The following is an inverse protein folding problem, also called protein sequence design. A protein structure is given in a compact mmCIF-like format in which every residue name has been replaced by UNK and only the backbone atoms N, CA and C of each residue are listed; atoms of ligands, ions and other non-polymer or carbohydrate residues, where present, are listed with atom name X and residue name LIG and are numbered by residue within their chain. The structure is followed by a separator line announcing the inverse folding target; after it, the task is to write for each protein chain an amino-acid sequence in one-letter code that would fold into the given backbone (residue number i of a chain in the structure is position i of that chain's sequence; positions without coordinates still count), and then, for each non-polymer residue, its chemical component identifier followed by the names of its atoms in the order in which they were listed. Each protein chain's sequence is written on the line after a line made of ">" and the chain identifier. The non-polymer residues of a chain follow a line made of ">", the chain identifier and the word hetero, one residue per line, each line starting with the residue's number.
data_IF_241329286624
#
_entry.id   IF_241329286624
#
_cell.length_a   1.000
_cell.length_b   1.000
_cell.length_c   1.000
_cell.angle_alpha   90.00
_cell.angle_beta   90.00
_cell.angle_gamma   90.00
#
_symmetry.space_group_name_H-M   'P 1'
#
loop_
_entity.id
_entity.type
_entity.pdbx_description
1 polymer ?
#
# COMPACT_ATOMS: atom_id res chain seq x y z
N UNK A 1 -28.92 11.74 -4.86
CA UNK A 1 -28.45 12.21 -6.12
C UNK A 1 -26.90 11.82 -6.52
N UNK A 2 -26.47 11.41 -7.70
CA UNK A 2 -24.66 11.55 -7.66
C UNK A 2 -23.93 12.34 -7.76
N UNK A 3 -24.26 13.59 -7.53
CA UNK A 3 -23.86 15.23 -7.43
C UNK A 3 -23.16 15.13 -5.64
N UNK A 4 -23.48 14.20 -5.23
CA UNK A 4 -22.71 13.71 -4.05
C UNK A 4 -21.29 12.82 -3.77
N UNK A 5 -21.06 12.33 -5.09
CA UNK A 5 -19.76 11.69 -5.57
C UNK A 5 -18.92 12.64 -6.16
N UNK A 6 -18.51 13.67 -5.30
CA UNK A 6 -17.53 14.76 -6.18
C UNK A 6 -16.26 15.32 -5.38
N UNK A 7 -15.91 14.00 -4.26
CA UNK A 7 -14.54 14.07 -3.89
C UNK A 7 -13.66 12.63 -4.21
N UNK A 8 -12.45 13.42 -4.95
CA UNK A 8 -11.86 12.34 -5.82
C UNK A 8 -11.06 10.81 -4.93
N UNK A 9 -10.56 11.46 -3.88
CA UNK A 9 -10.33 10.71 -2.86
C UNK A 9 -11.33 9.92 -1.73
N UNK A 10 -12.82 10.22 -2.22
CA UNK A 10 -13.16 9.43 -1.44
C UNK A 10 -14.30 8.22 -3.04
N UNK A 11 -13.81 8.66 -4.46
CA UNK A 11 -14.33 7.81 -5.52
C UNK A 11 -13.06 6.84 -5.15
N UNK A 12 -11.76 7.38 -5.20
CA UNK A 12 -10.28 6.38 -5.15
C UNK A 12 -10.74 5.21 -3.85
N UNK A 13 -11.00 5.59 -2.52
CA UNK A 13 -11.34 4.86 -1.57
C UNK A 13 -12.25 4.14 -1.79
N UNK A 14 -13.34 4.39 -2.27
CA UNK A 14 -14.08 3.44 -2.63
C UNK A 14 -13.80 2.20 -3.90
N UNK A 15 -12.97 2.57 -4.97
CA UNK A 15 -12.94 1.82 -5.49
C UNK A 15 -12.05 0.72 -4.96
N UNK A 16 -10.74 1.21 -3.99
CA UNK A 16 -10.49 0.44 -3.43
C UNK A 16 -11.43 -0.71 -2.72
N UNK A 17 -12.51 0.06 -1.93
CA UNK A 17 -13.16 -0.81 -1.00
C UNK A 17 -14.09 -2.09 -2.13
N UNK A 18 -14.52 -1.79 -3.16
CA UNK A 18 -15.17 -2.82 -3.74
C UNK A 18 -14.12 -3.81 -4.80
N UNK A 19 -12.60 -3.63 -4.84
CA UNK A 19 -12.02 -4.59 -4.86
C UNK A 19 -11.99 -4.85 -3.96
N UNK A 20 -11.75 -4.66 -2.85
CA UNK A 20 -11.53 -6.03 -1.41
C UNK A 20 -12.89 -6.47 -1.50
N UNK A 21 -13.86 -6.31 -1.44
CA UNK A 21 -15.15 -6.52 -1.38
C UNK A 21 -15.11 -7.69 -2.02
N UNK A 22 -15.17 -7.62 -3.37
CA UNK A 22 -14.79 -8.84 -4.60
C UNK A 22 -13.86 -9.91 -4.35
N UNK A 23 -12.60 -9.46 -3.36
CA UNK A 23 -11.48 -10.49 -3.55
C UNK A 23 -12.23 -11.11 -2.49
N UNK A 24 -12.56 -10.68 -0.91
CA UNK A 24 -13.52 -11.50 0.08
C UNK A 24 -14.91 -12.69 -0.74
N UNK A 25 -15.38 -12.04 -1.73
CA UNK A 25 -15.99 -12.94 -2.51
C UNK A 25 -16.26 -14.19 -2.85
N UNK A 26 -14.68 -14.28 -3.78
CA UNK A 26 -13.70 -14.89 -4.63
C UNK A 26 -13.16 -15.73 -3.55
N UNK A 27 -12.24 -15.62 -3.15
CA UNK A 27 -11.93 -15.64 -1.61
C UNK A 27 -13.07 -17.39 -1.49
N UNK A 28 -14.08 -16.63 -0.67
CA UNK A 28 -15.09 -17.41 -0.10
C UNK A 28 -15.91 -18.53 -1.15
N UNK A 29 -15.58 -18.23 -2.48
CA UNK A 29 -16.19 -19.28 -2.95
C UNK A 29 -14.97 -20.08 -3.78
N UNK A 30 -14.23 -19.67 -3.15
CA UNK A 30 -13.39 -20.71 -3.51
C UNK A 30 -12.10 -21.24 -2.07
N UNK A 31 -13.13 -21.33 -1.11
CA UNK A 31 -12.25 -21.90 0.54
C UNK A 31 -10.96 -21.28 0.90
N UNK A 32 -10.93 -20.09 0.17
CA UNK A 32 -9.28 -19.22 0.17
C UNK A 32 -9.73 -18.26 1.24
N UNK A 33 -8.69 -17.47 1.26
CA UNK A 33 -8.08 -16.44 1.94
C UNK A 33 -7.43 -15.02 1.60
N UNK A 34 -8.15 -13.68 1.73
CA UNK A 34 -7.26 -12.78 1.42
C UNK A 34 -6.33 -12.30 1.64
N UNK A 35 -4.97 -12.11 0.37
CA UNK A 35 -3.70 -12.10 1.30
C UNK A 35 -3.60 -10.77 0.92
N UNK A 36 -2.73 -10.11 1.85
CA UNK A 36 -2.73 -8.26 1.82
C UNK A 36 -1.06 -7.98 1.11
N UNK A 37 -1.00 -7.36 0.50
CA UNK A 37 0.57 -6.92 -0.17
C UNK A 37 0.80 -5.80 0.05
N UNK A 38 0.57 -4.86 1.02
CA UNK A 38 1.05 -4.08 1.72
C UNK A 38 2.61 -4.07 2.74
N UNK A 39 3.64 -3.14 2.34
CA UNK A 39 4.81 -3.42 3.23
C UNK A 39 4.77 -2.28 4.49
N UNK A 40 5.98 -2.73 5.16
CA UNK A 40 6.07 -1.51 6.57
C UNK A 40 6.16 -0.10 6.38
N UNK A 41 6.72 0.24 5.38
CA UNK A 41 6.78 1.51 4.57
C UNK A 41 5.05 2.12 4.84
N UNK A 42 4.27 1.30 3.71
CA UNK A 42 3.02 1.86 3.10
C UNK A 42 2.43 1.70 4.46
N UNK A 43 2.29 0.45 5.35
CA UNK A 43 1.29 0.64 6.18
C UNK A 43 1.30 1.12 7.67
N UNK A 44 3.05 0.96 8.50
CA UNK A 44 3.27 1.13 9.37
C UNK A 44 3.89 2.96 9.45
N UNK A 45 4.59 3.30 8.14
CA UNK A 45 5.93 4.63 8.13
C UNK A 45 4.66 5.19 8.10
N UNK A 46 3.87 5.29 7.09
CA UNK A 46 2.90 6.45 6.49
C UNK A 46 1.69 6.41 6.41
N UNK A 47 0.98 5.15 6.71
CA UNK A 47 -0.33 4.86 6.42
C UNK A 47 -0.82 5.19 5.02
N UNK A 48 -0.20 4.57 4.14
CA UNK A 48 -0.82 5.07 2.77
C UNK A 48 -1.27 3.89 2.27
N UNK A 49 -2.69 3.69 2.98
CA UNK A 49 -3.55 2.53 2.53
C UNK A 49 -5.18 3.04 2.80
N UNK A 50 -6.24 2.37 2.16
CA UNK A 50 -7.30 2.43 2.55
C UNK A 50 -7.92 1.46 3.44
N UNK A 51 -8.30 2.45 4.49
CA UNK A 51 -9.00 1.44 5.34
C UNK A 51 -10.47 1.01 4.97
N UNK A 52 -10.29 -0.52 4.66
CA UNK A 52 -11.51 -1.53 4.21
C UNK A 52 -11.32 -1.40 2.96
N UNK A 53 -10.29 -1.30 2.32
CA UNK A 53 -9.55 -1.17 1.28
C UNK A 53 -8.60 -2.48 0.66
N UNK A 54 -7.48 -1.85 0.66
CA UNK A 54 -6.37 -2.49 0.74
C UNK A 54 -5.58 -3.00 1.59
N UNK A 55 -5.78 -1.93 2.78
CA UNK A 55 -5.78 -2.74 4.25
C UNK A 55 -6.64 -3.70 4.91
N UNK A 56 -7.70 -3.96 3.83
CA UNK A 56 -9.16 -5.31 4.70
C UNK A 56 -8.50 -6.48 4.39
N UNK A 57 -7.30 -7.38 4.61
CA UNK A 57 -6.94 -8.53 4.08
C UNK A 57 -6.92 -10.01 5.67
N UNK A 58 -6.82 -10.59 5.25
CA UNK A 58 -7.14 -12.18 6.07
C UNK A 58 -5.11 -11.73 6.72
N UNK A 59 -4.21 -11.96 6.42
CA UNK A 59 -2.89 -12.23 6.47
C UNK A 59 -1.85 -10.82 5.60
N UNK A 60 -1.05 -10.68 6.18
CA UNK A 60 -0.09 -9.53 5.60
C UNK A 60 1.58 -9.87 5.36
N UNK A 61 1.65 -10.81 4.63
CA UNK A 61 3.13 -11.64 4.62
C UNK A 61 4.22 -10.86 4.60
N UNK A 62 4.02 -10.05 4.30
CA UNK A 62 5.16 -8.65 3.90
C UNK A 62 5.13 -7.40 4.23
N UNK A 63 4.15 -7.47 5.48
CA UNK A 63 4.01 -6.32 6.32
C UNK A 63 5.00 -5.93 7.00
N UNK A 64 6.23 -6.37 7.25
CA UNK A 64 7.30 -5.85 8.31
C UNK A 64 8.36 -5.81 7.35
N UNK A 65 8.29 -6.21 5.93
CA UNK A 65 9.50 -5.56 5.13
C UNK A 65 9.55 -4.53 4.23
N UNK A 66 10.46 -3.81 4.27
CA UNK A 66 10.47 -2.73 3.45
C UNK A 66 9.91 -2.27 1.80
N UNK A 67 10.28 -1.49 1.46
CA UNK A 67 9.63 -2.16 0.08
C UNK A 67 10.56 -2.30 -0.67
N UNK A 68 12.15 -1.64 -0.37
CA UNK A 68 13.48 -2.31 -1.21
C UNK A 68 13.44 -3.80 -0.47
N UNK A 69 13.43 -3.85 0.64
CA UNK A 69 13.42 -5.25 0.93
C UNK A 69 12.65 -6.36 0.12
N UNK A 70 11.43 -6.34 -0.19
CA UNK A 70 10.53 -6.84 -0.96
C UNK A 70 10.61 -6.78 -2.67
N UNK A 71 11.18 -5.41 -3.14
CA UNK A 71 12.26 -5.76 -4.31
C UNK A 71 13.25 -6.97 -4.23
N UNK A 72 14.39 -6.75 -3.58
CA UNK A 72 15.20 -7.88 -2.84
C UNK A 72 14.50 -9.32 -2.75
N UNK A 73 14.03 -9.71 -2.17
CA UNK A 73 12.98 -10.43 -2.62
C UNK A 73 12.46 -11.16 -3.65
N UNK A 74 11.77 -10.56 -4.13
CA UNK A 74 11.48 -10.36 -5.69
C UNK A 74 12.91 -10.89 -6.46
N UNK A 75 13.37 -10.51 -6.75
CA UNK A 75 14.73 -10.94 -7.13
C UNK A 75 15.41 -12.19 -7.03
N UNK A 76 15.75 -12.07 -6.14
CA UNK A 76 15.95 -13.60 -5.53
C UNK A 76 15.11 -14.67 -6.31
N UNK A 77 13.71 -14.37 -5.87
CA UNK A 77 12.31 -15.60 -6.15
C UNK A 77 12.39 -15.57 -7.45
N UNK A 78 13.27 -14.82 -8.39
CA UNK A 78 13.43 -14.70 -10.15
C UNK A 78 11.82 -13.93 -10.28
N UNK A 79 10.93 -12.96 -9.60
CA UNK A 79 10.09 -12.16 -10.56
C UNK A 79 10.72 -11.76 -11.70
N UNK A 80 9.54 -11.55 -13.04
CA UNK A 80 10.04 -10.60 -13.93
C UNK A 80 10.09 -9.34 -13.91
N UNK A 81 11.25 -9.06 -14.31
CA UNK A 81 12.21 -7.63 -14.64
C UNK A 81 11.03 -6.63 -14.50
N UNK A 82 10.27 -6.48 -15.92
CA UNK A 82 9.10 -5.67 -16.17
C UNK A 82 8.72 -5.50 -14.66
N UNK A 83 7.71 -7.05 -13.87
CA UNK A 83 7.12 -6.10 -12.28
C UNK A 83 8.21 -5.55 -11.47
N UNK A 84 9.60 -5.98 -11.37
CA UNK A 84 9.80 -5.16 -9.96
C UNK A 84 10.51 -3.86 -10.37
N UNK A 85 10.49 -3.42 -11.98
CA UNK A 85 11.25 -2.26 -12.27
C UNK A 85 10.11 -1.39 -12.37
N UNK A 86 8.61 -2.02 -12.17
CA UNK A 86 7.18 -1.10 -12.33
C UNK A 86 7.58 0.61 -11.34
N UNK A 87 7.12 1.38 -11.89
CA UNK A 87 7.05 2.15 -10.57
C UNK A 87 6.07 2.12 -9.91
N UNK A 88 5.88 2.16 -8.85
CA UNK A 88 4.85 2.03 -7.47
C UNK A 88 3.42 3.03 -7.69
N UNK A 89 2.54 2.53 -7.83
CA UNK A 89 1.15 3.17 -8.57
C UNK A 89 -0.20 2.08 -7.35
N UNK A 90 -0.66 2.91 -6.93
CA UNK A 90 -2.24 2.25 -6.25
C UNK A 90 -3.24 2.03 -7.49
N UNK A 91 -3.16 2.84 -8.63
CA UNK A 91 -3.75 2.31 -9.82
C UNK A 91 -5.22 2.50 -9.42
N UNK A 92 -5.88 3.68 -8.76
CA UNK A 92 -7.17 4.17 -8.16
C UNK A 92 -7.66 5.72 -8.81
N UNK A 93 -6.43 5.96 -9.20
CA UNK A 93 -6.56 7.21 -10.22
C UNK A 93 -6.25 7.49 -11.76
N UNK A 94 -7.22 8.46 -12.29
CA UNK A 94 -7.46 7.98 -13.60
C UNK A 94 -6.17 9.30 -14.85
N UNK A 95 -5.14 9.84 -13.97
CA UNK A 95 -4.23 10.70 -14.04
C UNK A 95 -3.03 9.86 -13.84
N UNK A 96 -2.89 8.69 -13.47
CA UNK A 96 -1.91 7.47 -13.84
C UNK A 96 -0.65 8.14 -12.38
N UNK A 97 -0.77 8.85 -11.50
CA UNK A 97 0.33 9.50 -11.05
C UNK A 97 0.70 8.06 -9.78
N UNK A 98 1.92 8.17 -9.55
CA UNK A 98 2.27 6.99 -8.87
C UNK A 98 2.40 7.36 -7.15
N UNK A 99 2.75 6.24 -6.37
CA UNK A 99 2.83 6.27 -5.10
C UNK A 99 3.88 7.65 -4.38
N UNK A 100 5.20 7.78 -5.54
CA UNK A 100 5.63 9.01 -5.07
C UNK A 100 5.39 10.35 -5.51
N UNK A 101 4.46 10.75 -6.69
CA UNK A 101 3.85 11.54 -6.66
C UNK A 101 2.67 12.22 -5.33
N UNK A 102 1.95 11.13 -5.02
CA UNK A 102 1.10 11.24 -4.01
C UNK A 102 1.93 11.25 -2.31
N UNK A 103 2.62 10.79 -2.20
CA UNK A 103 3.74 10.53 -0.62
C UNK A 103 4.64 12.31 -0.72
N UNK A 104 5.40 12.29 -2.32
CA UNK A 104 6.03 13.62 -2.01
C UNK A 104 7.96 13.17 -1.97
N UNK A 105 7.81 11.83 -1.54
CA UNK A 105 8.93 11.40 -1.07
C UNK A 105 8.90 10.09 -2.13
N UNK A 106 10.82 9.34 -1.96
CA UNK A 106 11.00 8.10 -2.81
C UNK A 106 10.82 7.29 -1.66
N UNK A 107 10.34 5.83 -1.82
CA UNK A 107 10.69 4.94 -0.90
C UNK A 107 12.05 5.10 0.07
N UNK A 108 13.04 5.03 -0.68
CA UNK A 108 14.62 5.28 0.34
C UNK A 108 14.79 6.42 1.12
N UNK A 109 14.18 7.13 0.74
CA UNK A 109 13.99 8.53 1.58
C UNK A 109 12.56 8.09 2.95
N UNK A 110 12.09 7.68 2.39
CA UNK A 110 10.48 7.19 3.67
C UNK A 110 11.51 6.46 4.90
N UNK A 111 12.30 5.10 3.98
CA UNK A 111 12.89 4.08 4.54
C UNK A 111 14.17 4.67 5.66
N UNK A 112 15.14 5.77 5.17
CA UNK A 112 15.97 6.50 6.07
C UNK A 112 15.25 7.16 6.91
N UNK A 113 13.83 8.08 6.68
CA UNK A 113 13.88 8.80 7.74
C UNK A 113 12.76 7.89 8.83
N UNK A 114 12.42 6.51 8.76
CA UNK A 114 12.06 6.04 9.69
C UNK A 114 13.30 5.13 10.57
N UNK A 115 13.87 4.64 9.80
CA UNK A 115 15.49 3.99 10.58
C UNK A 115 15.81 5.15 11.53
N UNK A 116 16.16 6.72 11.38
CA UNK A 116 16.60 7.40 12.00
C UNK A 116 15.36 7.56 13.46
N UNK A 117 14.53 7.63 12.78
CA UNK A 117 13.46 7.46 14.19
C UNK A 117 13.54 6.79 15.16
N UNK A 118 13.77 5.04 14.53
CA UNK A 118 14.35 4.10 15.77
C UNK A 118 15.36 4.52 16.24
N UNK A 119 16.03 4.94 16.05
CA UNK A 119 17.65 5.79 16.37
C UNK A 119 17.15 6.58 17.67
N UNK A 120 16.10 7.52 17.62
CA UNK A 120 15.96 8.63 18.34
C UNK A 120 14.90 8.21 19.68
N UNK A 121 14.58 7.34 19.67
CA UNK A 121 13.20 6.81 20.55
C UNK A 121 12.52 7.45 19.66
N UNK A 122 10.87 6.68 19.48
CA UNK A 122 9.58 6.99 19.57
C UNK A 122 8.74 8.44 20.06
N UNK A 123 9.42 9.45 20.95
CA UNK A 123 9.32 10.09 21.81
C UNK A 123 8.62 11.10 21.15
N UNK A 124 8.73 11.80 19.71
CA UNK A 124 8.57 12.98 19.10
C UNK A 124 7.72 13.47 17.73
N UNK A 125 6.63 11.78 17.64
CA UNK A 125 6.20 12.50 16.76
C UNK A 125 4.57 12.43 17.02
N UNK A 126 4.00 13.66 16.90
CA UNK A 126 2.50 13.69 17.18
C UNK A 126 2.38 13.55 15.76
N UNK A 127 0.93 12.52 15.44
CA UNK A 127 0.58 12.26 14.10
C UNK A 127 -0.86 13.13 14.45
N UNK A 128 -0.64 14.65 13.88
CA UNK A 128 -1.89 14.82 13.76
C UNK A 128 -2.90 14.14 12.00
#
# INVERSE_FOLDING_TARGET
>A
SLSNFKNNHGLANSRARLRMTTLYQVAASNNGIVVGTGNKVEDFGVGFYTKYGDGGVDISPIADCTKTQVWEMGKSLGIMKEIIEAEPTDGLWDDGRTDTNQLGMSYDELEKAMMDKTSEGYSKVSWN
#
